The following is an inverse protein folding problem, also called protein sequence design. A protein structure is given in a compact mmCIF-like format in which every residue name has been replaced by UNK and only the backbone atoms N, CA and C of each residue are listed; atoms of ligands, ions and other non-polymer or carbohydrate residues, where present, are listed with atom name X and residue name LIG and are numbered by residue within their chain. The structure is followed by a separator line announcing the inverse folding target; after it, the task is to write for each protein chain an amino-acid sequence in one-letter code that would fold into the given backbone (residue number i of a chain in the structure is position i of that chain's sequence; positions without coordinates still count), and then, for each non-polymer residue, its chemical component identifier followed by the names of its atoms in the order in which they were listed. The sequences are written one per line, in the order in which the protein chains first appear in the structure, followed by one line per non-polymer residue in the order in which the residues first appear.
data_IF_209101279705
#
_entry.id   IF_209101279705
#
_cell.length_a   1.000
_cell.length_b   1.000
_cell.length_c   1.000
_cell.angle_alpha   90.00
_cell.angle_beta   90.00
_cell.angle_gamma   90.00
#
_symmetry.space_group_name_H-M   'P 1'
#
loop_
_entity.id
_entity.type
_entity.pdbx_description
1 polymer ?
#
# COMPACT_ATOMS: atom_id res chain seq x y z
N UNK A 1 -19.41 50.06 -10.76
CA UNK A 1 -19.65 48.60 -10.88
C UNK A 1 -18.40 47.92 -11.43
N UNK A 2 -17.88 47.49 -10.28
CA UNK A 2 -16.77 46.52 -9.71
C UNK A 2 -16.66 45.47 -9.52
N UNK A 3 -16.37 44.53 -10.18
CA UNK A 3 -16.84 43.06 -10.25
C UNK A 3 -15.74 42.51 -9.14
N UNK A 4 -16.19 42.13 -8.12
CA UNK A 4 -15.46 41.39 -7.38
C UNK A 4 -14.80 39.81 -7.67
N UNK A 5 -13.82 39.47 -8.03
CA UNK A 5 -13.19 38.30 -8.59
C UNK A 5 -12.90 37.74 -6.94
N UNK A 6 -13.98 37.00 -6.72
CA UNK A 6 -13.53 35.70 -5.92
C UNK A 6 -13.00 34.63 -5.94
N UNK A 7 -11.77 34.69 -6.09
CA UNK A 7 -10.84 33.39 -6.81
C UNK A 7 -11.55 32.30 -5.69
N UNK A 8 -12.24 30.86 -6.67
CA UNK A 8 -12.74 30.50 -6.06
C UNK A 8 -11.94 29.60 -5.69
N UNK A 9 -10.98 29.11 -4.81
CA UNK A 9 -10.11 28.14 -4.14
C UNK A 9 -10.72 26.74 -4.81
N UNK A 10 -10.13 26.06 -5.86
CA UNK A 10 -9.83 24.61 -6.28
C UNK A 10 -9.38 24.12 -5.76
N UNK A 11 -9.86 23.45 -4.61
CA UNK A 11 -9.62 22.11 -3.78
C UNK A 11 -9.15 21.06 -5.17
N UNK A 12 -8.34 21.22 -5.53
CA UNK A 12 -7.64 19.86 -6.59
C UNK A 12 -7.54 18.92 -5.59
N UNK A 13 -8.42 17.78 -5.03
CA UNK A 13 -8.11 16.53 -4.53
C UNK A 13 -7.72 16.03 -5.42
N UNK A 14 -6.64 15.53 -5.84
CA UNK A 14 -5.52 15.08 -6.55
C UNK A 14 -5.80 13.29 -6.38
N UNK A 15 -6.77 13.06 -6.71
CA UNK A 15 -7.40 11.03 -7.02
C UNK A 15 -6.53 11.11 -7.93
N UNK A 16 -5.60 9.90 -7.56
CA UNK A 16 -4.08 9.14 -7.99
C UNK A 16 -5.04 8.11 -9.32
N UNK A 17 -4.49 7.87 -10.39
CA UNK A 17 -4.90 7.53 -11.44
C UNK A 17 -4.66 5.93 -11.24
N UNK A 18 -5.31 4.68 -11.50
CA UNK A 18 -5.03 3.45 -11.64
C UNK A 18 -3.38 3.19 -12.30
N UNK A 19 -3.41 3.89 -13.33
CA UNK A 19 -2.13 3.77 -14.21
C UNK A 19 -0.88 3.74 -12.72
N UNK A 20 -1.22 5.43 -11.86
CA UNK A 20 -0.20 5.93 -10.68
C UNK A 20 -0.03 4.87 -10.19
N UNK A 21 -1.24 4.27 -9.41
CA UNK A 21 -1.47 3.07 -8.44
C UNK A 21 -0.36 1.85 -8.76
N UNK A 22 -0.74 1.51 -9.95
CA UNK A 22 -0.13 0.64 -10.68
C UNK A 22 1.33 0.29 -10.81
N UNK A 23 1.92 1.84 -11.41
CA UNK A 23 3.30 2.41 -11.61
C UNK A 23 3.93 1.92 -10.04
N UNK A 24 3.51 2.37 -8.77
CA UNK A 24 3.66 2.37 -7.26
C UNK A 24 3.65 1.09 -6.76
N UNK A 25 2.88 0.72 -7.17
CA UNK A 25 2.69 -1.02 -7.38
C UNK A 25 3.75 -1.59 -7.40
N UNK A 26 4.15 -1.60 -8.55
CA UNK A 26 5.18 -2.36 -9.47
C UNK A 26 7.14 -1.73 -9.07
N UNK A 27 6.93 -0.30 -8.63
CA UNK A 27 7.59 0.16 -8.38
C UNK A 27 8.44 -0.79 -6.57
N UNK A 28 7.19 -1.02 -5.83
CA UNK A 28 7.40 -1.32 -4.81
C UNK A 28 7.70 -2.79 -4.64
N UNK A 29 6.94 -3.42 -5.46
CA UNK A 29 7.00 -5.07 -5.57
C UNK A 29 8.94 -5.80 -6.01
N UNK A 30 9.41 -4.44 -7.04
CA UNK A 30 10.64 -4.53 -7.73
C UNK A 30 11.80 -4.48 -6.19
N UNK A 31 11.36 -3.31 -5.56
CA UNK A 31 12.15 -3.65 -4.42
C UNK A 31 11.96 -4.76 -3.22
N UNK A 32 11.17 -5.16 -2.87
CA UNK A 32 10.88 -6.08 -2.19
C UNK A 32 11.43 -7.58 -2.95
N UNK A 33 11.15 -7.88 -4.61
CA UNK A 33 11.84 -8.83 -4.79
C UNK A 33 13.42 -8.93 -4.82
N UNK A 34 14.26 -7.78 -5.03
CA UNK A 34 15.82 -7.98 -5.50
C UNK A 34 16.25 -7.66 -3.61
N UNK A 35 15.53 -7.85 -2.70
CA UNK A 35 15.69 -7.78 -1.38
C UNK A 35 15.68 -9.41 -0.71
N UNK A 36 14.79 -9.89 -1.01
CA UNK A 36 13.95 -11.31 -0.69
C UNK A 36 14.50 -12.26 -1.53
N UNK A 37 15.52 -12.21 -2.47
CA UNK A 37 15.81 -13.62 -3.37
C UNK A 37 15.75 -14.55 -2.97
N UNK A 38 16.29 -14.85 -1.73
CA UNK A 38 16.63 -15.78 -0.64
C UNK A 38 15.94 -16.64 0.59
N UNK A 39 14.43 -16.09 0.62
CA UNK A 39 13.45 -16.98 1.43
C UNK A 39 12.18 -17.61 1.68
N UNK A 40 12.05 -18.09 0.68
CA UNK A 40 10.60 -18.85 0.50
C UNK A 40 11.03 -20.50 -0.06
N UNK A 41 9.77 -21.12 1.37
CA UNK A 41 10.13 -22.61 1.21
C UNK A 41 9.73 -23.22 -0.15
N UNK A 42 10.01 -23.85 -0.51
CA UNK A 42 9.73 -24.69 -1.90
C UNK A 42 8.21 -25.25 -1.75
N UNK A 43 7.75 -24.41 -2.89
CA UNK A 43 6.12 -24.81 -2.75
C UNK A 43 5.44 -23.53 -2.04
N UNK A 44 6.03 -22.54 -2.10
CA UNK A 44 5.62 -21.48 -1.25
C UNK A 44 4.53 -20.62 -2.56
N UNK A 45 3.48 -19.90 -3.05
CA UNK A 45 3.07 -19.58 -3.65
C UNK A 45 2.67 -18.02 -3.16
N UNK A 46 3.30 -17.01 -3.71
CA UNK A 46 3.12 -15.17 -3.62
C UNK A 46 2.50 -14.73 -4.49
N UNK A 47 1.78 -14.02 -3.59
CA UNK A 47 1.07 -12.70 -4.28
C UNK A 47 1.05 -11.58 -3.77
N UNK A 48 0.86 -10.58 -4.49
CA UNK A 48 0.95 -8.94 -4.16
C UNK A 48 -0.41 -8.34 -4.39
N UNK A 49 -0.93 -7.70 -3.09
CA UNK A 49 -1.92 -6.85 -3.01
C UNK A 49 -1.59 -5.40 -2.93
N UNK A 50 -2.05 -4.52 -3.38
CA UNK A 50 -2.23 -3.25 -3.22
C UNK A 50 -3.30 -2.46 -2.60
N UNK A 51 -3.79 -1.13 -3.07
CA UNK A 51 -5.08 -0.53 -2.27
C UNK A 51 -6.38 -0.79 -2.99
N UNK A 52 -6.14 -0.99 -4.34
CA UNK A 52 -6.88 -1.47 -5.26
C UNK A 52 -7.80 -3.26 -5.33
N UNK A 53 -6.57 -3.92 -4.32
CA UNK A 53 -7.34 -5.21 -3.87
C UNK A 53 -8.66 -5.29 -3.04
N UNK A 54 -9.57 -6.05 -3.03
CA UNK A 54 -10.82 -6.42 -2.05
C UNK A 54 -10.25 -6.67 -0.51
N UNK A 55 -10.39 -5.75 0.09
CA UNK A 55 -9.85 -6.19 1.59
C UNK A 55 -8.44 -5.76 2.00
N UNK A 56 -8.15 -4.51 0.93
CA UNK A 56 -6.70 -3.79 1.33
C UNK A 56 -6.90 -2.22 0.65
N UNK A 57 -7.90 -1.68 0.60
CA UNK A 57 -8.43 -0.77 0.87
C UNK A 57 -7.64 0.46 1.67
N UNK A 58 -7.69 0.17 3.20
CA UNK A 58 -7.14 0.67 3.50
C UNK A 58 -5.53 1.07 3.52
N UNK A 59 -4.88 0.09 2.35
CA UNK A 59 -3.09 0.88 2.69
C UNK A 59 -3.61 1.85 1.49
N UNK A 60 -2.56 2.73 1.81
CA UNK A 60 -2.06 3.95 0.99
C UNK A 60 -1.32 3.33 -0.04
N UNK A 61 -1.53 4.33 -1.47
CA UNK A 61 -0.89 4.04 -2.58
C UNK A 61 0.52 4.09 -2.36
N UNK A 62 0.71 3.09 -2.89
CA UNK A 62 2.25 2.36 -3.05
C UNK A 62 2.98 1.27 -1.83
N UNK A 63 1.67 1.03 -1.10
CA UNK A 63 1.93 0.25 -0.21
C UNK A 63 1.56 -1.26 -0.28
N UNK A 64 2.63 -2.17 -0.48
CA UNK A 64 2.00 -3.71 -0.77
C UNK A 64 1.77 -4.52 0.18
N UNK A 65 0.68 -5.31 0.33
CA UNK A 65 1.24 -6.82 1.29
C UNK A 65 1.17 -7.78 0.30
N UNK A 66 1.91 -8.82 0.95
CA UNK A 66 2.57 -9.81 0.47
C UNK A 66 1.90 -11.40 1.02
N UNK A 67 1.09 -11.68 0.11
CA UNK A 67 0.58 -13.13 0.50
C UNK A 67 1.21 -14.10 0.23
N UNK A 68 1.88 -15.71 1.90
CA UNK A 68 2.41 -16.25 1.34
C UNK A 68 1.85 -17.01 1.22
N UNK A 69 0.89 -18.07 0.43
CA UNK A 69 0.47 -19.51 0.70
C UNK A 69 1.37 -20.00 0.60
N UNK A 70 1.27 -21.18 1.97
CA UNK A 70 2.57 -22.65 1.90
C UNK A 70 1.64 -23.38 1.83
N UNK A 71 2.22 -24.40 1.49
CA UNK A 71 1.51 -25.89 1.18
C UNK A 71 0.39 -26.33 1.75
N UNK A 72 0.73 -25.78 3.30
CA UNK A 72 -0.77 -26.23 4.67
C UNK A 72 -1.47 -25.47 3.87
N UNK A 73 -1.59 -24.81 3.18
CA UNK A 73 -3.23 -24.00 2.68
C UNK A 73 -3.07 -22.71 3.35
N UNK A 74 -1.89 -22.50 4.85
CA UNK A 74 -2.05 -21.18 5.47
C UNK A 74 -1.51 -19.85 4.47
N UNK A 75 -1.97 -18.77 4.93
CA UNK A 75 -1.66 -17.79 4.48
C UNK A 75 -1.19 -16.93 5.28
N UNK A 76 0.02 -16.11 4.99
CA UNK A 76 0.88 -15.55 5.96
C UNK A 76 0.40 -13.96 5.22
N UNK A 77 0.72 -13.05 6.10
CA UNK A 77 0.26 -11.58 5.41
C UNK A 77 1.91 -11.04 5.82
N UNK A 78 2.17 -10.19 4.94
CA UNK A 78 3.28 -9.33 5.20
C UNK A 78 3.35 -7.51 4.40
N UNK A 79 3.74 -6.87 4.76
CA UNK A 79 3.53 -5.67 4.55
C UNK A 79 4.93 -4.74 4.13
N UNK A 80 4.63 -4.26 3.26
CA UNK A 80 5.70 -3.33 2.64
C UNK A 80 5.51 -1.61 2.48
N UNK A 81 6.19 -1.09 2.46
CA UNK A 81 6.24 0.40 2.29
C UNK A 81 6.64 0.96 1.13
N UNK A 82 6.38 1.88 0.21
CA UNK A 82 7.28 1.93 -1.01
C UNK A 82 8.88 2.29 -0.93
N UNK A 83 9.07 2.19 0.51
CA UNK A 83 10.36 1.81 0.87
C UNK A 83 11.69 0.52 0.47
N UNK A 84 10.67 -0.74 0.60
CA UNK A 84 10.70 -1.30 0.88
C UNK A 84 10.41 -2.30 2.15
N UNK A 85 10.60 -1.21 3.24
CA UNK A 85 10.17 -1.54 4.74
C UNK A 85 9.52 -2.20 4.92
N UNK A 86 9.50 -3.33 5.75
CA UNK A 86 8.91 -4.65 6.43
C UNK A 86 8.19 -4.29 7.32
N UNK A 87 6.90 -4.86 7.50
CA UNK A 87 6.04 -4.86 8.40
C UNK A 87 5.18 -6.54 8.47
N UNK A 88 5.09 -6.75 10.22
CA UNK A 88 4.88 -7.97 10.19
C UNK A 88 3.34 -8.39 10.35
N UNK A 89 2.53 -7.36 10.39
CA UNK A 89 1.00 -7.09 10.71
C UNK A 89 0.27 -5.87 10.29
N UNK A 90 -0.99 -6.12 9.81
CA UNK A 90 -1.21 -4.57 9.77
C UNK A 90 -2.04 -3.53 10.56
N UNK A 91 -1.84 -4.00 12.02
CA UNK A 91 -1.65 -3.12 13.58
C UNK A 91 -0.14 -2.32 13.13
N UNK A 92 0.72 -3.47 12.92
CA UNK A 92 2.30 -1.94 12.43
C UNK A 92 2.11 -1.37 11.30
N UNK A 93 1.41 -1.44 10.91
CA UNK A 93 1.54 -0.79 9.50
C UNK A 93 0.73 0.59 9.95
N UNK A 94 -0.63 0.43 10.51
CA UNK A 94 -1.16 1.34 11.18
C UNK A 94 -0.54 2.28 12.44
N UNK A 95 0.00 1.41 13.18
CA UNK A 95 0.85 2.15 14.33
C UNK A 95 1.99 3.02 13.38
N UNK A 96 2.50 2.86 12.66
CA UNK A 96 3.28 3.72 11.44
C UNK A 96 2.49 5.10 11.34
N UNK A 97 1.47 4.56 10.34
CA UNK A 97 0.49 5.75 9.70
C UNK A 97 0.15 6.41 10.56
N UNK A 98 -0.46 6.06 11.82
CA UNK A 98 -0.77 6.90 12.58
C UNK A 98 0.78 7.74 13.58
N UNK A 99 1.56 7.09 13.33
CA UNK A 99 2.50 8.05 14.88
C UNK A 99 3.70 8.98 13.57
N UNK A 100 3.79 8.38 12.67
CA UNK A 100 4.14 9.17 11.48
C UNK A 100 3.78 9.81 10.33
N UNK A 101 2.50 9.68 10.12
CA UNK A 101 1.67 10.67 8.83
C UNK A 101 0.54 11.31 9.37
N UNK A 102 0.31 11.17 10.97
CA UNK A 102 -0.78 11.52 11.65
C UNK A 102 -2.02 11.20 11.06
N UNK A 103 -2.17 9.68 9.78
CA UNK A 103 -3.45 9.49 9.61
C UNK A 103 -4.29 8.16 10.36
N UNK A 104 -5.93 8.73 10.67
CA UNK A 104 -6.32 7.68 11.55
C UNK A 104 -7.17 6.81 10.12
N UNK A 105 -6.75 5.84 10.09
CA UNK A 105 -7.97 4.80 9.07
C UNK A 105 -8.65 4.17 9.94
N UNK A 106 -9.93 4.71 9.63
CA UNK A 106 -11.67 4.57 9.83
C UNK A 106 -11.90 3.08 8.88
N UNK A 107 -12.26 2.12 9.96
CA UNK A 107 -13.25 1.22 8.76
C UNK A 107 -14.71 1.48 8.72
N UNK A 108 -15.12 1.64 7.28
CA UNK A 108 -16.30 2.00 6.83
C UNK A 108 -17.00 0.61 6.75
#
# INVERSE_FOLDING_TARGET
MEGNTRSTRTSSSRNLSLEQIEAMTNATISKIQSSNSQRLHTGTAVTYRDCTSTGYGWLLPGWVAEERRVQSGRIYRYYYDPNGSFYESQQKVLEFLERFWGIVVLDT
#
